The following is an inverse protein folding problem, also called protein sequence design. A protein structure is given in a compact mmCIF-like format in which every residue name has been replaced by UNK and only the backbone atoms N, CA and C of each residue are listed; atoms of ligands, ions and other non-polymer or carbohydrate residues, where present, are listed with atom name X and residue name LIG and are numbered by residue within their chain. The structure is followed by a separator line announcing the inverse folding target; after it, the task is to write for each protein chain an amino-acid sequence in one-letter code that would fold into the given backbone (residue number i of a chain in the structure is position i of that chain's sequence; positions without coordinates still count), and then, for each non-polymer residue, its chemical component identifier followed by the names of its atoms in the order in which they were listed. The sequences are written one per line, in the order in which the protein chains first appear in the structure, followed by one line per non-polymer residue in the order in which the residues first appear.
data_IF_121908753261
#
_entry.id   IF_121908753261
#
_cell.length_a   1.000
_cell.length_b   1.000
_cell.length_c   1.000
_cell.angle_alpha   90.00
_cell.angle_beta   90.00
_cell.angle_gamma   90.00
#
_symmetry.space_group_name_H-M   'P 1'
#
loop_
_entity.id
_entity.type
_entity.pdbx_description
1 polymer ?
#
# COMPACT_ATOMS: atom_id res chain seq x y z
N UNK A 1 2.67 -15.34 -7.87
CA UNK A 1 2.10 -14.70 -7.08
C UNK A 1 1.73 -13.68 -6.05
N UNK A 2 3.37 -13.76 -5.26
CA UNK A 2 3.83 -12.55 -4.57
C UNK A 2 4.40 -11.97 -5.59
N UNK A 3 5.16 -12.00 -6.72
CA UNK A 3 4.76 -10.90 -7.72
C UNK A 3 3.36 -9.91 -7.81
N UNK A 4 2.88 -10.32 -8.15
CA UNK A 4 1.48 -9.93 -8.32
C UNK A 4 0.93 -8.83 -7.10
N UNK A 5 1.07 -9.27 -5.97
CA UNK A 5 1.00 -8.69 -4.74
C UNK A 5 1.54 -7.87 -4.44
N UNK A 6 3.06 -7.72 -5.20
CA UNK A 6 4.42 -6.74 -4.35
C UNK A 6 3.70 -5.43 -5.51
N UNK A 7 3.50 -5.74 -6.83
CA UNK A 7 2.89 -4.64 -7.29
C UNK A 7 1.76 -3.81 -7.29
N UNK A 8 0.88 -4.69 -6.62
CA UNK A 8 -0.65 -3.92 -5.73
C UNK A 8 -0.03 -3.35 -4.73
N UNK A 9 0.82 -3.37 -4.02
CA UNK A 9 1.16 -2.75 -2.58
C UNK A 9 1.68 -1.78 -3.31
N UNK A 10 2.56 -1.65 -4.35
CA UNK A 10 3.59 -0.65 -4.92
C UNK A 10 2.47 0.05 -5.36
N UNK A 11 1.48 -0.17 -5.99
CA UNK A 11 0.17 0.31 -6.65
C UNK A 11 -0.09 1.42 -5.38
N UNK A 12 -0.63 0.44 -4.40
CA UNK A 12 -1.07 1.51 -3.09
C UNK A 12 -0.57 2.46 -2.17
N UNK A 13 0.66 2.44 -2.59
CA UNK A 13 1.53 3.39 -1.56
C UNK A 13 1.66 3.97 -2.43
N UNK A 14 2.24 4.10 -3.43
CA UNK A 14 2.63 5.17 -4.53
C UNK A 14 1.17 5.96 -4.43
N UNK A 15 0.02 5.49 -4.91
CA UNK A 15 -1.52 6.23 -4.75
C UNK A 15 -1.71 6.77 -3.62
N UNK A 16 -1.04 6.54 -2.36
CA UNK A 16 -1.47 6.96 -1.17
C UNK A 16 -0.44 8.17 -1.00
N UNK A 17 1.02 7.86 -1.39
CA UNK A 17 1.65 9.12 -1.06
C UNK A 17 1.25 10.16 -2.12
N UNK A 18 0.80 10.26 -3.37
CA UNK A 18 0.31 11.05 -4.73
C UNK A 18 -1.21 11.85 -3.96
N UNK A 19 -1.81 11.26 -3.11
CA UNK A 19 -3.32 11.42 -2.46
C UNK A 19 -2.75 12.62 -1.42
N UNK A 20 -1.91 11.68 -0.76
CA UNK A 20 -1.26 12.93 0.68
C UNK A 20 -0.69 14.41 0.46
N UNK A 21 0.13 13.97 -0.40
CA UNK A 21 0.33 15.51 -1.18
C UNK A 21 -0.72 16.16 -1.62
N UNK A 22 -1.74 16.03 -2.59
CA UNK A 22 -2.45 16.28 -2.87
C UNK A 22 -3.73 17.12 -1.91
N UNK A 23 -3.18 16.96 -0.60
CA UNK A 23 -4.24 17.72 0.55
C UNK A 23 -5.06 16.32 1.05
N UNK A 24 -5.04 14.93 0.52
CA UNK A 24 -5.88 14.55 1.82
C UNK A 24 -5.04 13.09 2.22
N UNK A 25 -4.11 13.43 3.37
CA UNK A 25 -3.15 13.32 3.96
C UNK A 25 -3.75 12.05 4.80
N UNK A 26 -4.94 12.01 5.30
CA UNK A 26 -5.58 11.01 5.93
C UNK A 26 -6.09 9.79 5.01
N UNK A 27 -6.05 10.07 3.74
CA UNK A 27 -6.78 8.99 3.26
C UNK A 27 -5.37 8.78 2.17
N UNK A 28 -4.04 8.84 2.14
CA UNK A 28 -2.80 8.85 1.88
C UNK A 28 -1.98 7.91 2.40
N UNK A 29 -2.46 8.12 3.94
CA UNK A 29 -2.02 6.92 5.10
C UNK A 29 -2.54 5.68 5.60
N UNK A 30 -4.19 6.10 4.82
CA UNK A 30 -4.61 5.02 4.40
C UNK A 30 -4.04 4.10 3.52
N UNK A 31 -4.35 4.47 2.82
CA UNK A 31 -3.72 3.69 1.51
C UNK A 31 -2.36 3.13 1.61
N UNK A 32 -1.49 3.98 2.30
CA UNK A 32 0.17 3.49 2.49
C UNK A 32 -0.12 2.18 3.62
N UNK A 33 -0.91 2.53 4.54
CA UNK A 33 -1.14 1.04 5.74
C UNK A 33 -1.80 0.21 4.68
N UNK A 34 -2.70 0.29 4.09
CA UNK A 34 -3.64 -1.19 3.30
C UNK A 34 -2.19 -1.78 2.16
N UNK A 35 -1.11 -0.60 1.45
CA UNK A 35 -0.37 -0.90 0.56
C UNK A 35 0.67 -1.94 1.62
N UNK A 36 1.05 -1.80 2.64
CA UNK A 36 1.93 -2.19 3.58
C UNK A 36 1.40 -3.53 3.86
N UNK A 37 0.08 -3.64 4.73
CA UNK A 37 -0.52 -4.75 4.91
C UNK A 37 -0.67 -5.79 3.60
N UNK A 38 -1.26 -5.51 2.33
CA UNK A 38 -1.52 -6.22 1.10
C UNK A 38 -0.05 -7.18 0.98
N UNK A 39 1.25 -6.24 0.55
CA UNK A 39 2.15 -6.71 0.59
C UNK A 39 3.04 -7.35 1.70
N UNK A 40 4.22 -6.56 2.13
CA UNK A 40 5.09 -7.68 3.27
C UNK A 40 4.52 -7.75 4.37
N UNK A 41 3.28 -6.90 4.63
CA UNK A 41 2.36 -7.38 6.16
C UNK A 41 1.67 -8.90 5.79
N UNK A 42 1.03 -8.90 4.26
CA UNK A 42 0.23 -9.97 3.93
C UNK A 42 1.03 -11.03 3.28
N UNK A 43 2.07 -10.75 3.40
CA UNK A 43 2.93 -12.26 2.98
C UNK A 43 3.71 -12.89 4.26
N UNK A 44 3.24 -11.71 5.01
CA UNK A 44 4.33 -12.31 6.38
C UNK A 44 3.15 -13.17 7.33
N UNK A 45 1.59 -12.54 7.02
CA UNK A 45 0.57 -12.78 7.84
C UNK A 45 0.51 -14.69 7.49
N UNK A 46 0.59 -14.80 6.17
CA UNK A 46 0.36 -15.98 5.32
C UNK A 46 1.45 -17.12 5.15
N UNK A 47 2.70 -16.57 5.62
CA UNK A 47 3.93 -17.34 5.25
C UNK A 47 4.66 -17.28 6.90
#
# INVERSE_FOLDING_TARGET
MEFVLWIIAVVLVVSGIVTAIRGSVLWGIGLIVLGLLVGPGGVSIFS
#
